data_IF_811605602398
#
_entry.id   IF_811605602398
#
_cell.length_a   1.000
_cell.length_b   1.000
_cell.length_c   1.000
_cell.angle_alpha   90.00
_cell.angle_beta   90.00
_cell.angle_gamma   90.00
#
_symmetry.space_group_name_H-M   'P 1'
#
loop_
_entity.id
_entity.type
_entity.pdbx_description
1 polymer ?
#
# COMPACT_ATOMS: atom_id res chain seq x y z
N UNK A 1 -1.10 -24.29 -5.01
CA UNK A 1 -0.40 -25.07 -5.40
C UNK A 1 -0.17 -24.58 -6.80
N UNK A 2 1.31 -23.64 -7.61
CA UNK A 2 0.86 -22.83 -8.64
C UNK A 2 0.32 -23.74 -9.86
N UNK A 3 -0.32 -22.71 -10.49
CA UNK A 3 -1.05 -23.26 -11.74
C UNK A 3 -0.06 -22.81 -13.03
N UNK A 4 0.56 -23.04 -13.74
CA UNK A 4 0.97 -22.55 -14.91
C UNK A 4 0.52 -22.79 -16.51
N UNK A 5 0.64 -22.21 -17.26
CA UNK A 5 0.57 -22.00 -18.72
C UNK A 5 1.35 -21.83 -19.56
N UNK A 6 1.63 -22.21 -20.81
CA UNK A 6 2.06 -21.49 -21.89
C UNK A 6 1.52 -20.58 -22.58
N UNK A 7 1.79 -19.60 -23.33
CA UNK A 7 1.15 -18.22 -24.28
C UNK A 7 2.37 -17.87 -25.00
N UNK A 8 1.28 -17.22 -25.85
CA UNK A 8 2.12 -15.94 -26.87
C UNK A 8 1.54 -14.67 -27.01
N UNK A 9 2.55 -13.97 -26.79
CA UNK A 9 2.33 -12.38 -26.26
C UNK A 9 1.12 -12.16 -27.43
N UNK A 10 0.42 -11.32 -27.76
CA UNK A 10 0.02 -10.90 -29.17
C UNK A 10 -0.76 -9.58 -28.97
N UNK A 11 -0.47 -8.70 -28.38
CA UNK A 11 -0.55 -7.42 -28.17
C UNK A 11 0.19 -7.01 -26.49
N UNK A 12 0.66 -5.74 -26.94
CA UNK A 12 0.83 -4.48 -25.42
C UNK A 12 0.15 -3.69 -25.55
N UNK A 13 -0.76 -4.00 -24.45
CA UNK A 13 -1.90 -3.16 -23.93
C UNK A 13 -1.87 -1.96 -23.21
N UNK A 14 -1.09 -1.52 -22.00
CA UNK A 14 -0.65 -0.59 -21.43
C UNK A 14 0.49 -0.61 -20.80
N UNK A 15 1.03 0.29 -20.20
CA UNK A 15 2.44 0.15 -20.07
C UNK A 15 1.86 1.40 -18.43
N UNK A 16 2.95 1.37 -17.23
CA UNK A 16 2.84 2.10 -16.14
C UNK A 16 4.14 1.32 -15.81
N UNK A 17 4.58 2.86 -14.65
CA UNK A 17 5.75 2.39 -13.56
C UNK A 17 6.16 0.88 -13.20
N UNK A 18 7.03 -0.01 -14.02
CA UNK A 18 7.27 -1.30 -13.61
C UNK A 18 6.69 -2.59 -13.81
N UNK A 19 5.67 -1.83 -15.17
CA UNK A 19 4.63 -3.04 -15.40
C UNK A 19 4.16 -2.80 -16.83
N UNK A 20 4.25 -4.09 -17.52
CA UNK A 20 3.75 -3.90 -18.99
C UNK A 20 2.19 -4.96 -18.72
N UNK A 21 1.09 -4.90 -19.12
CA UNK A 21 -0.13 -5.29 -19.58
C UNK A 21 0.03 -5.67 -20.83
N UNK A 22 -0.55 -7.17 -20.69
CA UNK A 22 -0.32 -7.99 -22.35
C UNK A 22 -1.39 -8.33 -22.51
N UNK A 23 -1.97 -8.70 -23.87
CA UNK A 23 -2.80 -9.68 -24.20
C UNK A 23 -2.24 -10.77 -24.96
N UNK A 24 -2.30 -11.62 -24.23
CA UNK A 24 -1.50 -13.53 -24.31
C UNK A 24 -2.49 -14.48 -24.69
N UNK A 25 -2.16 -14.80 -26.12
CA UNK A 25 -3.34 -16.14 -26.08
C UNK A 25 -2.36 -17.53 -25.71
N UNK A 26 -3.63 -18.44 -24.89
CA UNK A 26 -3.38 -19.38 -24.33
C UNK A 26 -4.24 -20.31 -24.57
N UNK A 27 -4.44 -21.75 -24.87
CA UNK A 27 -5.22 -22.78 -24.70
C UNK A 27 -6.44 -22.36 -25.37
N UNK A 28 -6.29 -21.94 -26.60
CA UNK A 28 -7.86 -21.16 -26.84
C UNK A 28 -8.28 -20.36 -27.21
N UNK A 29 -7.89 -19.72 -25.86
CA UNK A 29 -8.70 -18.22 -25.60
C UNK A 29 -7.14 -17.33 -25.68
N UNK A 30 -7.80 -15.53 -25.51
CA UNK A 30 -7.37 -14.57 -25.40
C UNK A 30 -7.44 -14.45 -23.74
N UNK A 31 -6.53 -13.97 -22.77
CA UNK A 31 -6.60 -13.13 -21.43
C UNK A 31 -5.15 -11.32 -21.33
N UNK A 32 -5.65 -11.44 -20.13
CA UNK A 32 -4.90 -10.18 -19.85
C UNK A 32 -3.70 -11.00 -18.98
N UNK A 33 -2.46 -10.38 -19.06
CA UNK A 33 -1.13 -10.39 -18.50
C UNK A 33 -0.66 -9.41 -17.78
N UNK A 34 0.41 -9.59 -16.73
CA UNK A 34 1.35 -8.69 -16.22
C UNK A 34 2.27 -9.13 -16.73
N UNK A 35 3.46 -8.39 -17.31
CA UNK A 35 4.87 -8.59 -16.54
C UNK A 35 5.39 -7.49 -16.56
N UNK A 36 6.49 -7.73 -15.25
CA UNK A 36 7.30 -7.08 -14.62
C UNK A 36 8.86 -6.79 -15.20
N UNK A 37 9.31 -5.73 -16.17
CA UNK A 37 10.34 -6.40 -16.71
C UNK A 37 11.35 -6.16 -16.29
N UNK A 38 11.92 -5.80 -14.95
CA UNK A 38 12.86 -5.92 -14.17
C UNK A 38 13.00 -7.53 -13.53
N UNK A 39 12.03 -7.92 -13.49
CA UNK A 39 12.03 -9.66 -12.94
C UNK A 39 12.32 -10.71 -14.29
N UNK A 40 11.59 -10.66 -15.30
CA UNK A 40 11.11 -11.27 -16.36
C UNK A 40 11.60 -11.17 -17.89
N UNK A 41 12.11 -9.47 -18.48
CA UNK A 41 12.42 -8.80 -19.65
C UNK A 41 11.68 -8.26 -20.07
N UNK A 42 11.33 -7.11 -20.87
CA UNK A 42 11.04 -6.70 -21.39
C UNK A 42 9.99 -7.49 -22.42
N UNK A 43 8.61 -7.84 -22.91
CA UNK A 43 7.82 -8.22 -23.31
C UNK A 43 7.77 -7.81 -24.90
N UNK A 44 8.12 -8.68 -25.59
CA UNK A 44 7.52 -8.27 -27.25
C UNK A 44 6.39 -9.11 -27.92
N UNK A 45 5.57 -8.26 -29.04
CA UNK A 45 4.81 -9.22 -29.70
C UNK A 45 5.07 -10.64 -30.18
N UNK A 46 4.47 -11.53 -30.36
CA UNK A 46 4.61 -13.34 -31.09
C UNK A 46 6.29 -13.51 -29.83
N UNK A 47 6.31 -13.57 -28.51
CA UNK A 47 7.10 -14.03 -27.45
C UNK A 47 6.29 -15.40 -27.18
N UNK A 48 6.72 -15.66 -26.60
CA UNK A 48 6.02 -17.13 -25.62
C UNK A 48 6.53 -16.77 -24.33
N UNK A 49 5.77 -17.12 -23.51
CA UNK A 49 5.43 -16.22 -21.79
C UNK A 49 5.30 -17.44 -21.49
N UNK A 50 5.52 -17.94 -19.78
CA UNK A 50 5.06 -19.05 -18.97
C UNK A 50 4.11 -17.94 -17.76
N UNK A 51 2.97 -18.43 -17.56
CA UNK A 51 2.31 -17.54 -16.75
C UNK A 51 1.49 -18.44 -15.51
N UNK A 52 1.58 -17.46 -14.53
CA UNK A 52 1.08 -18.09 -13.22
C UNK A 52 -0.64 -17.29 -13.62
N UNK A 53 -1.54 -18.70 -13.19
CA UNK A 53 -2.40 -18.42 -13.90
C UNK A 53 -3.92 -18.87 -12.41
N UNK A 54 -3.13 -19.05 -11.23
CA UNK A 54 -3.88 -19.83 -10.57
C UNK A 54 -4.56 -19.09 -9.67
N UNK A 55 -4.41 -17.54 -9.09
CA UNK A 55 -5.19 -16.27 -8.50
C UNK A 55 -6.46 -16.20 -9.60
N UNK A 56 -5.88 -16.23 -11.06
CA UNK A 56 -7.10 -15.88 -12.17
C UNK A 56 -8.14 -16.88 -12.17
N UNK A 57 -7.76 -17.85 -12.01
CA UNK A 57 -8.71 -19.29 -12.38
C UNK A 57 -9.75 -19.76 -10.86
N UNK A 58 -9.04 -19.09 -9.79
CA UNK A 58 -9.70 -19.12 -8.77
C UNK A 58 -11.08 -18.01 -8.53
N UNK A 59 -10.35 -17.06 -9.56
CA UNK A 59 -11.33 -15.37 -8.87
C UNK A 59 -10.78 -14.72 -7.89
N UNK A 60 -9.94 -14.65 -7.01
CA UNK A 60 -9.14 -14.69 -6.07
C UNK A 60 -8.76 -12.81 -6.37
N UNK A 61 -9.48 -11.95 -7.31
CA UNK A 61 -9.24 -10.89 -7.35
C UNK A 61 -7.70 -10.26 -7.69
N UNK A 62 -6.70 -10.61 -8.79
CA UNK A 62 -5.74 -10.61 -9.18
C UNK A 62 -5.70 -9.27 -10.35
N UNK A 63 -6.80 -8.47 -10.16
CA UNK A 63 -7.37 -7.37 -11.12
C UNK A 63 -7.67 -8.18 -12.42
N UNK A 64 -7.87 -9.59 -12.54
CA UNK A 64 -8.60 -10.57 -13.81
C UNK A 64 -6.62 -10.51 -14.40
N UNK A 65 -5.72 -11.02 -13.97
CA UNK A 65 -4.36 -10.88 -14.37
C UNK A 65 -4.04 -12.22 -14.56
N UNK A 66 -3.38 -12.93 -15.55
CA UNK A 66 -2.00 -14.07 -15.31
C UNK A 66 -1.08 -13.26 -14.98
N UNK A 67 -0.01 -13.86 -14.11
CA UNK A 67 1.24 -13.04 -14.52
C UNK A 67 2.25 -13.95 -15.04
N UNK A 68 3.44 -13.13 -15.86
CA UNK A 68 4.23 -13.50 -16.59
C UNK A 68 5.46 -13.83 -15.46
N UNK A 69 5.86 -15.58 -15.77
CA UNK A 69 6.78 -15.72 -14.99
C UNK A 69 8.11 -15.59 -15.55
N UNK A 70 7.74 -15.94 -16.65
CA UNK A 70 9.31 -15.96 -17.42
C UNK A 70 8.85 -15.53 -19.35
N UNK A 71 9.76 -15.43 -19.89
CA UNK A 71 10.21 -15.24 -21.24
C UNK A 71 10.75 -16.32 -21.96
N UNK A 72 10.82 -17.05 -21.87
CA UNK A 72 11.81 -18.17 -21.84
C UNK A 72 12.71 -18.59 -22.72
N UNK A 73 12.52 -17.80 -24.16
CA UNK A 73 13.12 -18.33 -25.26
C UNK A 73 13.85 -16.64 -25.70
N UNK A 74 13.29 -15.85 -24.61
CA UNK A 74 14.08 -14.24 -24.74
C UNK A 74 14.74 -14.08 -23.63
N UNK A 75 15.81 -14.42 -22.37
CA UNK A 75 16.20 -13.77 -21.38
C UNK A 75 16.52 -12.44 -21.21
N UNK A 76 16.28 -11.76 -19.77
CA UNK A 76 16.88 -10.07 -19.76
C UNK A 76 18.18 -10.76 -19.77
N UNK A 77 18.87 -9.59 -20.13
CA UNK A 77 20.48 -9.67 -19.92
C UNK A 77 20.56 -9.00 -18.62
N UNK A 78 21.82 -9.70 -18.55
CA UNK A 78 22.56 -9.34 -16.92
C UNK A 78 22.47 -8.04 -16.79
N UNK A 79 22.97 -7.93 -15.70
CA UNK A 79 23.42 -6.48 -14.95
C UNK A 79 24.51 -6.02 -15.69
N UNK A 80 24.93 -4.80 -15.60
CA UNK A 80 26.12 -4.60 -15.83
C UNK A 80 27.63 -4.77 -14.94
N UNK A 81 26.86 -4.60 -13.46
CA UNK A 81 28.03 -6.01 -12.93
C UNK A 81 27.55 -6.90 -12.68
N UNK A 82 29.03 -7.64 -12.39
CA UNK A 82 29.06 -8.89 -12.19
C UNK A 82 28.67 -9.72 -11.34
N UNK A 83 28.05 -9.01 -10.35
CA UNK A 83 27.45 -9.45 -9.13
C UNK A 83 28.47 -9.99 -7.88
N UNK A 84 29.68 -9.70 -8.32
CA UNK A 84 31.27 -10.13 -6.93
C UNK A 84 30.99 -9.17 -6.04
N UNK A 85 30.80 -7.68 -6.35
CA UNK A 85 30.75 -6.64 -4.99
C UNK A 85 29.45 -6.55 -4.43
N UNK A 86 29.34 -5.91 -3.61
CA UNK A 86 27.82 -5.18 -3.13
C UNK A 86 27.82 -3.54 -3.20
N UNK A 87 28.60 -3.52 -4.24
CA UNK A 87 28.40 -1.66 -4.76
C UNK A 87 27.16 -1.29 -5.53
N UNK A 88 26.44 -2.14 -5.89
CA UNK A 88 24.97 -2.32 -5.98
C UNK A 88 24.01 -2.49 -5.10
N UNK A 89 24.07 -2.85 -4.09
CA UNK A 89 23.29 -3.52 -3.20
C UNK A 89 23.49 -5.16 -2.94
N UNK A 90 22.52 -5.42 -2.25
CA UNK A 90 22.46 -6.99 -2.23
C UNK A 90 21.37 -7.34 -1.04
N UNK A 91 20.35 -6.02 -0.69
CA UNK A 91 19.00 -6.65 -0.25
C UNK A 91 18.14 -7.18 -0.92
N UNK A 92 18.19 -8.61 -0.45
CA UNK A 92 17.08 -9.65 -1.59
C UNK A 92 15.67 -9.76 -0.97
N UNK A 93 14.61 -9.39 -2.03
CA UNK A 93 12.86 -9.38 -1.68
C UNK A 93 12.53 -10.73 -2.62
N UNK A 94 11.56 -10.67 -1.81
CA UNK A 94 10.86 -12.10 -2.37
C UNK A 94 12.01 -13.48 -1.93
N UNK A 95 12.34 -13.42 -1.17
CA UNK A 95 13.90 -14.33 -0.64
C UNK A 95 13.07 -16.15 -0.59
N UNK A 96 14.27 -16.44 -1.22
CA UNK A 96 14.12 -18.00 -1.94
C UNK A 96 12.39 -18.70 -2.37
N UNK A 97 11.74 -17.49 -3.15
CA UNK A 97 11.41 -17.68 -4.22
C UNK A 97 12.33 -17.31 -5.50
N UNK A 98 11.64 -18.13 -6.56
CA UNK A 98 12.33 -18.31 -8.12
C UNK A 98 12.70 -17.17 -8.43
N UNK A 99 12.14 -16.13 -8.37
CA UNK A 99 12.64 -14.73 -8.96
C UNK A 99 13.07 -14.32 -8.35
N UNK A 100 13.52 -14.12 -6.96
CA UNK A 100 14.34 -13.40 -5.81
C UNK A 100 14.89 -12.13 -6.83
N UNK A 101 14.04 -10.58 -6.47
CA UNK A 101 14.66 -9.60 -6.61
C UNK A 101 15.97 -9.19 -5.75
N UNK A 102 16.59 -8.53 -5.86
CA UNK A 102 17.92 -7.80 -5.69
C UNK A 102 18.21 -6.62 -5.65
N UNK A 103 17.91 -5.91 -4.57
CA UNK A 103 17.75 -3.78 -4.66
C UNK A 103 19.02 -3.76 -3.67
N UNK A 104 19.05 -2.22 -4.04
CA UNK A 104 19.67 -1.36 -2.93
C UNK A 104 19.06 -1.07 -1.87
N UNK A 105 19.10 -1.38 -0.52
CA UNK A 105 18.85 -1.33 0.67
C UNK A 105 18.83 -0.23 1.14
N UNK A 106 18.29 1.14 1.53
CA UNK A 106 17.94 2.71 1.92
C UNK A 106 18.91 3.04 3.15
N UNK A 107 19.71 1.44 3.84
CA UNK A 107 20.48 1.43 4.78
C UNK A 107 21.59 0.41 4.35
N UNK A 108 22.01 0.24 3.36
CA UNK A 108 22.84 -0.52 3.04
C UNK A 108 24.52 0.19 2.61
N UNK A 109 25.49 0.09 3.28
CA UNK A 109 26.94 0.43 2.82
C UNK A 109 27.05 1.26 1.22
N UNK A 110 26.27 0.22 0.79
CA UNK A 110 26.83 0.98 -0.30
C UNK A 110 25.77 2.16 -1.22
N UNK A 111 24.52 2.63 -0.63
CA UNK A 111 23.59 3.33 -0.23
C UNK A 111 23.95 4.70 -0.23
N UNK A 112 23.57 5.59 -1.40
CA UNK A 112 23.73 6.93 -0.89
C UNK A 112 23.17 7.99 0.22
N UNK A 113 22.47 7.16 0.88
CA UNK A 113 21.89 7.57 1.93
C UNK A 113 22.13 7.09 3.65
N UNK A 114 23.05 5.90 3.06
CA UNK A 114 23.67 5.39 4.37
C UNK A 114 23.95 6.10 5.67
N UNK A 115 24.73 7.14 5.57
CA UNK A 115 25.03 8.68 6.68
C UNK A 115 23.73 9.11 7.20
N UNK A 116 22.82 9.52 6.56
CA UNK A 116 21.68 9.56 7.11
C UNK A 116 21.11 8.61 8.05
N UNK A 117 20.99 7.44 7.55
CA UNK A 117 19.83 6.15 7.99
C UNK A 117 20.59 5.70 9.33
N UNK A 118 22.41 5.72 9.50
CA UNK A 118 23.09 5.47 10.32
C UNK A 118 22.97 6.65 11.93
N UNK A 119 22.07 7.88 11.75
CA UNK A 119 21.94 9.01 12.63
C UNK A 119 20.91 9.15 12.54
N UNK A 120 19.86 8.27 12.05
CA UNK A 120 18.25 8.67 11.99
C UNK A 120 17.79 7.18 12.95
N UNK A 121 17.54 8.21 14.40
CA UNK A 121 17.02 6.94 15.63
C UNK A 121 15.27 7.43 15.72
N UNK A 122 14.59 8.42 15.80
CA UNK A 122 13.24 9.27 15.67
C UNK A 122 12.51 9.82 14.19
N UNK A 123 11.15 9.69 14.40
CA UNK A 123 10.64 10.54 13.09
C UNK A 123 9.92 11.63 13.66
N UNK A 124 10.65 12.28 14.87
CA UNK A 124 11.07 13.51 15.16
C UNK A 124 9.38 13.69 15.55
N UNK A 125 8.12 13.70 16.33
CA UNK A 125 7.04 13.52 16.20
C UNK A 125 5.94 13.38 14.77
N UNK A 126 6.77 13.11 13.68
CA UNK A 126 6.10 13.54 12.38
C UNK A 126 4.68 12.58 12.74
N UNK A 127 3.32 12.85 12.25
CA UNK A 127 2.13 12.21 12.01
C UNK A 127 2.46 11.05 11.19
N UNK A 128 1.59 9.85 11.47
CA UNK A 128 1.94 8.61 10.29
C UNK A 128 0.57 7.89 10.37
N UNK A 129 -0.39 7.80 9.06
CA UNK A 129 -1.95 7.74 9.09
C UNK A 129 -1.35 6.19 8.79
N UNK A 130 -1.96 5.75 9.55
CA UNK A 130 -2.26 4.08 9.17
C UNK A 130 -3.48 3.71 8.19
N UNK A 131 -3.29 2.86 7.16
CA UNK A 131 -4.44 2.12 6.87
C UNK A 131 -4.78 0.97 6.39
N UNK A 132 -5.75 0.29 6.76
CA UNK A 132 -6.14 -1.20 6.32
C UNK A 132 -5.78 -1.58 5.10
N UNK A 133 -5.91 -1.10 4.45
CA UNK A 133 -6.16 -1.32 2.44
C UNK A 133 -5.31 -0.37 1.50
N UNK A 134 -4.42 -0.74 0.56
CA UNK A 134 -3.80 0.36 -0.18
C UNK A 134 -4.76 1.29 -0.50
N UNK A 135 -6.19 0.66 -1.48
CA UNK A 135 -7.51 2.07 -1.65
C UNK A 135 -7.98 3.20 -1.18
N UNK A 136 -7.14 3.62 0.75
CA UNK A 136 -6.97 4.38 1.41
C UNK A 136 -6.38 5.45 0.73
N UNK A 137 -5.10 5.26 0.19
CA UNK A 137 -4.03 5.96 -0.02
C UNK A 137 -4.45 6.82 -0.45
N UNK A 138 -5.40 7.30 -1.41
CA UNK A 138 -5.45 8.34 -2.60
C UNK A 138 -6.36 9.41 -1.44
N UNK A 139 -7.21 8.52 -0.66
CA UNK A 139 -8.06 9.27 0.12
C UNK A 139 -7.82 9.79 0.88
N UNK A 140 -6.48 9.31 1.78
CA UNK A 140 -5.85 9.81 3.00
C UNK A 140 -4.93 11.29 2.57
N UNK A 141 -4.29 11.11 0.72
CA UNK A 141 -3.66 12.19 0.52
C UNK A 141 -4.40 13.40 0.17
N UNK A 142 -5.75 13.04 -0.68
CA UNK A 142 -6.91 13.97 -1.06
C UNK A 142 -7.09 14.72 0.95
N UNK A 143 -7.24 14.29 1.94
CA UNK A 143 -7.78 14.34 3.00
C UNK A 143 -6.14 15.98 3.45
N UNK A 144 -5.09 15.64 3.37
CA UNK A 144 -3.78 15.87 3.68
C UNK A 144 -3.80 17.00 2.76
N UNK A 145 -3.98 17.04 1.62
CA UNK A 145 -3.61 18.56 0.60
C UNK A 145 -4.36 19.42 0.51
N UNK A 146 -5.83 18.77 0.93
CA UNK A 146 -6.64 19.91 0.90
C UNK A 146 -6.58 20.61 2.46
N UNK A 147 -6.13 20.10 3.50
CA UNK A 147 -5.87 20.69 4.83
C UNK A 147 -4.80 21.62 4.80
N UNK A 148 -3.42 21.20 4.10
CA UNK A 148 -2.01 21.40 3.55
C UNK A 148 -1.39 21.02 2.28
N UNK A 149 -2.01 21.68 1.17
CA UNK A 149 -1.51 21.77 0.03
C UNK A 149 -0.16 21.76 -0.35
N UNK A 150 0.84 22.34 0.46
CA UNK A 150 2.75 21.88 0.20
C UNK A 150 3.01 20.75 1.17
N UNK A 151 2.36 20.10 2.02
CA UNK A 151 3.00 19.28 2.84
C UNK A 151 3.46 17.65 1.93
N UNK A 152 4.47 17.33 2.44
CA UNK A 152 5.51 16.06 1.40
C UNK A 152 4.75 14.61 2.43
N UNK A 153 4.27 14.33 1.05
CA UNK A 153 3.67 13.20 2.11
C UNK A 153 4.29 11.54 1.32
N UNK A 154 4.88 11.08 2.59
CA UNK A 154 5.72 9.37 1.59
C UNK A 154 4.20 8.35 1.98
N UNK A 155 4.76 7.04 1.22
CA UNK A 155 3.72 5.89 1.32
C UNK A 155 4.99 4.88 1.87
N UNK A 156 4.64 4.66 3.23
CA UNK A 156 5.53 3.40 3.24
C UNK A 156 4.54 2.04 3.25
N UNK A 157 4.93 1.24 2.02
CA UNK A 157 4.08 -0.02 2.12
C UNK A 157 4.49 -1.22 2.25
N UNK A 158 3.79 -1.68 2.89
CA UNK A 158 4.14 -3.30 3.90
C UNK A 158 3.83 -4.10 2.69
N UNK A 159 4.38 -5.56 3.48
CA UNK A 159 4.21 -6.59 2.37
C UNK A 159 3.06 -7.45 3.02
N UNK A 160 1.73 -6.99 3.65
CA UNK A 160 0.87 -8.01 3.60
C UNK A 160 0.01 -8.48 2.46
N UNK A 161 0.31 -7.54 1.22
CA UNK A 161 0.15 -7.91 0.34
C UNK A 161 0.75 -8.78 -0.55
N UNK A 162 2.25 -9.05 -0.11
CA UNK A 162 3.38 -9.75 -1.31
C UNK A 162 3.23 -9.40 -2.46
N UNK A 163 3.14 -8.05 -3.07
CA UNK A 163 2.97 -7.64 -4.30
C UNK A 163 3.71 -6.47 -4.33
N UNK A 164 4.89 -6.40 -5.49
CA UNK A 164 5.78 -5.37 -5.64
C UNK A 164 5.34 -3.89 -5.79
N UNK A 165 5.29 -2.86 -5.72
CA UNK A 165 4.96 -1.33 -6.13
C UNK A 165 4.19 -1.51 -7.35
N UNK A 166 4.79 -1.98 -8.20
CA UNK A 166 4.64 -1.76 -9.37
C UNK A 166 3.29 -2.55 -9.78
N UNK A 167 2.81 -3.00 -9.63
CA UNK A 167 1.13 -3.57 -9.36
C UNK A 167 0.01 -2.59 -9.56
N UNK A 168 0.65 -1.41 -8.25
CA UNK A 168 0.07 -0.65 -8.29
C UNK A 168 -0.02 0.82 -9.30
N UNK A 169 -1.04 0.75 -9.98
CA UNK A 169 -1.67 1.81 -11.19
C UNK A 169 -1.76 3.19 -10.16
N UNK A 170 -2.23 2.85 -8.67
CA UNK A 170 -2.28 4.00 -8.20
C UNK A 170 -1.21 5.09 -7.71
N UNK A 171 -0.39 3.76 -7.64
CA UNK A 171 1.09 4.95 -7.06
C UNK A 171 1.75 5.67 -8.32
N UNK A 172 1.44 4.71 -9.33
CA UNK A 172 1.70 5.60 -11.08
C UNK A 172 1.19 6.81 -10.72
N UNK A 173 -0.01 6.50 -11.13
CA UNK A 173 -0.96 8.24 -10.99
C UNK A 173 -0.76 8.72 -9.68
N UNK A 174 0.05 8.30 -8.40
CA UNK A 174 0.44 9.23 -7.16
C UNK A 174 1.32 9.76 -7.39
N UNK A 175 2.62 9.81 -8.75
CA UNK A 175 4.26 9.80 -8.83
C UNK A 175 4.40 11.06 -8.09
N UNK A 176 3.47 11.97 -8.65
CA UNK A 176 3.62 13.56 -8.46
C UNK A 176 3.24 14.29 -7.33
N UNK A 177 2.62 13.41 -6.60
CA UNK A 177 1.65 13.83 -5.26
C UNK A 177 2.43 13.53 -4.15
N UNK A 178 3.15 12.48 -4.27
CA UNK A 178 4.11 11.81 -3.11
C UNK A 178 5.49 12.01 -2.96
N UNK A 179 5.90 12.13 -1.75
CA UNK A 179 7.63 12.37 -2.22
C UNK A 179 8.21 11.48 -2.74
N UNK A 180 7.55 10.27 -2.35
CA UNK A 180 7.87 8.79 -2.72
C UNK A 180 7.29 7.71 -2.40
N UNK A 181 7.43 6.67 -2.78
CA UNK A 181 6.97 5.26 -1.99
C UNK A 181 8.41 4.43 -1.55
N UNK A 182 8.46 3.87 -0.25
CA UNK A 182 9.06 3.15 0.57
C UNK A 182 8.55 1.53 0.82
N UNK A 183 9.20 0.65 -0.20
CA UNK A 183 8.89 -0.68 0.27
C UNK A 183 9.50 -1.61 1.31
N UNK A 184 8.89 -2.68 2.39
CA UNK A 184 9.15 -2.50 3.36
C UNK A 184 9.46 -4.11 3.57
N UNK A 185 9.78 -4.51 4.57
CA UNK A 185 9.70 -6.20 4.54
C UNK A 185 10.22 -7.07 3.32
N UNK A 186 9.22 -7.75 2.83
CA UNK A 186 9.68 -8.55 1.41
C UNK A 186 8.91 -7.93 0.59
N UNK A 187 7.98 -7.19 0.82
CA UNK A 187 7.57 -5.84 -0.89
C UNK A 187 8.66 -5.22 -1.28
N UNK A 188 8.61 -4.78 -2.66
CA UNK A 188 9.70 -4.18 -3.21
C UNK A 188 9.15 -3.67 -4.66
N UNK A 189 9.90 -2.93 -5.10
CA UNK A 189 9.56 -1.78 -6.30
C UNK A 189 9.58 -0.56 -5.92
N UNK A 190 9.94 -0.47 -5.00
CA UNK A 190 9.63 1.53 -4.44
C UNK A 190 10.60 2.53 -5.09
N UNK A 191 10.38 3.59 -4.20
CA UNK A 191 11.49 4.60 -4.81
C UNK A 191 12.85 4.20 -3.80
N UNK A 192 12.54 3.78 -2.77
CA UNK A 192 13.22 3.75 -1.24
C UNK A 192 13.31 1.84 -1.43
N UNK A 193 14.34 1.27 -1.26
CA UNK A 193 13.92 -0.52 -0.28
C UNK A 193 14.36 -0.59 0.63
N UNK A 194 13.33 -0.49 1.74
CA UNK A 194 13.89 -0.79 3.55
C UNK A 194 13.33 -2.32 3.82
N UNK A 195 14.13 -2.44 4.67
CA UNK A 195 14.44 -4.00 5.45
C UNK A 195 13.35 -4.54 6.24
N UNK A 196 12.73 -2.99 6.93
CA UNK A 196 11.82 -3.19 7.87
C UNK A 196 10.70 -2.14 7.50
N UNK A 197 9.86 -1.86 8.39
CA UNK A 197 8.87 -1.04 8.73
C UNK A 197 9.23 0.27 9.40
N UNK A 198 10.59 -0.20 10.78
CA UNK A 198 11.11 1.78 11.02
C UNK A 198 12.05 1.43 10.11
N UNK A 199 12.85 0.98 9.77
CA UNK A 199 13.82 1.40 8.68
C UNK A 199 12.97 2.78 7.59
N UNK A 200 11.94 1.80 7.04
CA UNK A 200 10.94 2.33 6.11
C UNK A 200 10.53 3.82 6.69
N UNK A 201 10.20 3.79 7.81
CA UNK A 201 9.88 5.06 8.73
C UNK A 201 10.70 6.05 8.41
N UNK A 202 11.95 5.68 8.89
CA UNK A 202 13.17 6.57 8.97
C UNK A 202 13.36 7.06 7.87
N UNK A 203 13.59 6.56 7.09
CA UNK A 203 13.43 6.90 5.26
C UNK A 203 12.16 7.43 4.76
N UNK A 204 11.30 7.67 5.25
CA UNK A 204 10.37 8.43 4.69
C UNK A 204 10.62 9.94 5.60
N UNK A 205 10.86 9.87 7.11
CA UNK A 205 10.97 11.13 7.25
C UNK A 205 12.65 11.73 7.27
N UNK A 206 13.86 11.22 6.40
CA UNK A 206 15.08 11.71 6.76
C UNK A 206 15.45 11.69 5.45
N UNK A 207 14.95 10.61 4.56
CA UNK A 207 15.74 10.97 3.13
C UNK A 207 14.70 11.36 2.23
N UNK A 208 13.04 11.00 1.74
CA UNK A 208 12.57 11.59 1.54
C UNK A 208 11.79 12.75 2.20
N UNK A 209 12.19 13.56 3.55
CA UNK A 209 11.93 15.01 4.14
C UNK A 209 10.72 14.74 4.42
N UNK A 210 9.81 13.79 4.74
CA UNK A 210 8.45 13.55 4.65
C UNK A 210 7.67 14.43 6.09
N UNK A 211 6.98 15.06 5.51
CA UNK A 211 6.01 15.96 6.76
C UNK A 211 4.94 14.99 7.44
N UNK A 212 4.19 14.23 6.39
CA UNK A 212 2.95 12.98 7.20
C UNK A 212 3.73 11.24 6.07
N UNK A 213 3.73 10.53 7.02
CA UNK A 213 3.65 9.34 5.99
C UNK A 213 2.09 8.35 6.10
N UNK A 214 2.17 7.78 5.08
CA UNK A 214 1.03 7.07 4.90
C UNK A 214 1.34 5.72 5.01
N UNK A 215 0.95 4.56 6.02
CA UNK A 215 1.39 3.36 6.09
C UNK A 215 -0.01 2.17 5.75
N UNK A 216 0.68 1.51 4.60
CA UNK A 216 -0.47 0.59 4.21
C UNK A 216 0.37 -0.36 3.72
N UNK A 217 -0.76 -1.68 3.85
CA UNK A 217 -0.17 -2.87 2.17
C UNK A 217 -0.08 -2.35 0.93
N UNK A 218 0.49 -3.13 0.35
CA UNK A 218 0.29 -3.05 -1.07
C UNK A 218 -1.19 -3.67 -1.35
N UNK A 219 -1.37 -3.69 -2.91
CA UNK A 219 -2.47 -4.62 -3.42
C UNK A 219 -2.66 -5.46 -2.53
N UNK A 220 -4.23 -6.46 -2.58
CA UNK A 220 -3.99 -7.99 -2.34
C UNK A 220 -4.40 -8.21 -1.13
N UNK A 221 -4.67 -7.38 -0.60
CA UNK A 221 -5.30 -7.77 1.06
C UNK A 221 -5.42 -9.37 1.68
N UNK A 222 -5.15 -9.90 2.24
CA UNK A 222 -5.37 -11.51 2.58
C UNK A 222 -6.63 -11.08 3.49
N UNK A 223 -7.57 -12.22 3.75
CA UNK A 223 -8.56 -12.20 4.75
C UNK A 223 -9.13 -13.73 4.72
N UNK A 224 -8.91 -14.72 6.08
CA UNK A 224 -9.81 -16.33 5.70
C UNK A 224 -11.19 -15.64 6.28
N UNK A 225 -11.43 -14.73 7.09
CA UNK A 225 -12.75 -14.08 7.99
C UNK A 225 -12.58 -14.99 9.09
N UNK A 226 -11.31 -15.39 9.56
CA UNK A 226 -11.11 -15.50 11.40
C UNK A 226 -10.75 -14.10 11.55
N UNK A 227 -10.87 -14.19 13.48
CA UNK A 227 -10.49 -12.93 13.72
C UNK A 227 -8.76 -12.30 13.66
N UNK A 228 -8.21 -13.33 13.33
CA UNK A 228 -6.50 -12.91 13.60
C UNK A 228 -5.95 -13.38 11.67
N UNK A 229 -7.09 -13.81 10.89
CA UNK A 229 -6.52 -14.23 9.48
C UNK A 229 -6.65 -13.24 8.93
N UNK A 230 -5.85 -12.07 8.61
CA UNK A 230 -5.87 -11.15 7.83
C UNK A 230 -4.83 -9.98 7.56
N UNK A 231 -4.63 -9.32 6.50
CA UNK A 231 -3.15 -8.90 6.54
C UNK A 231 -2.83 -7.62 7.05
N UNK A 232 -4.22 -7.26 7.08
CA UNK A 232 -4.28 -6.00 7.87
C UNK A 232 -3.79 -5.46 9.65
N UNK A 233 -3.62 -7.12 9.74
CA UNK A 233 -3.46 -7.08 11.10
C UNK A 233 -2.23 -6.46 11.83
N UNK A 234 -1.31 -6.26 10.54
CA UNK A 234 -0.05 -5.12 10.91
C UNK A 234 -0.10 -4.04 11.19
N UNK A 235 -1.18 -3.30 10.87
CA UNK A 235 -1.54 -1.87 11.23
C UNK A 235 -0.88 -1.87 12.63
N UNK A 236 -1.51 -2.78 13.66
CA UNK A 236 -1.21 -2.48 14.61
C UNK A 236 0.12 -2.68 14.83
N UNK A 237 0.86 -3.51 13.99
CA UNK A 237 2.46 -3.20 14.62
C UNK A 237 3.15 -2.77 14.50
N UNK A 238 2.40 -1.48 13.05
CA UNK A 238 2.81 0.06 12.44
C UNK A 238 2.67 0.64 13.53
N UNK A 239 1.46 0.64 14.15
CA UNK A 239 1.43 1.69 15.44
C UNK A 239 2.29 1.78 16.63
N UNK A 240 2.61 0.22 17.22
CA UNK A 240 4.09 -0.21 18.05
C UNK A 240 4.81 0.68 17.08
N UNK A 241 5.69 0.59 15.85
CA UNK A 241 6.36 1.04 15.58
C UNK A 241 6.76 2.37 15.23
N UNK A 242 5.64 3.00 15.08
CA UNK A 242 5.18 4.12 14.97
C UNK A 242 5.69 5.13 16.53
N UNK A 243 5.31 4.49 17.51
CA UNK A 243 5.60 4.64 18.69
C UNK A 243 6.91 4.62 19.68
N UNK A 244 7.31 3.16 19.28
CA UNK A 244 8.68 3.50 19.62
C UNK A 244 9.80 4.13 18.99
N UNK A 245 9.72 4.92 17.55
CA UNK A 245 10.37 5.65 16.95
C UNK A 245 9.49 7.39 17.06
N UNK A 246 8.74 7.52 17.92
CA UNK A 246 8.33 8.54 18.60
C UNK A 246 7.79 9.54 17.57
N UNK A 247 7.10 8.55 16.69
CA UNK A 247 6.52 9.70 15.85
C UNK A 247 4.89 9.56 16.51
N UNK A 248 3.77 10.13 15.37
CA UNK A 248 2.16 10.60 16.35
C UNK A 248 1.52 9.57 15.16
N UNK A 249 1.13 8.05 16.29
CA UNK A 249 0.09 7.52 14.96
C UNK A 249 -1.32 8.26 15.11
N UNK A 250 -2.11 8.03 13.31
CA UNK A 250 -3.46 8.38 12.87
C UNK A 250 -3.82 6.77 12.71
N UNK A 251 -4.71 6.08 13.35
CA UNK A 251 -4.90 5.10 12.67
C UNK A 251 -6.57 5.13 12.27
N UNK A 252 -6.38 5.39 10.73
CA UNK A 252 -7.33 5.40 10.01
C UNK A 252 -8.53 4.20 10.45
N UNK A 253 -10.04 4.72 10.38
CA UNK A 253 -11.02 3.51 10.60
C UNK A 253 -11.29 2.91 9.07
N UNK A 254 -11.00 1.54 8.68
CA UNK A 254 -12.28 1.18 7.58
C UNK A 254 -13.43 1.17 7.84
N UNK A 255 -14.64 2.41 7.80
CA UNK A 255 -16.25 2.37 7.88
C UNK A 255 -16.59 1.59 7.10
N UNK A 256 -17.54 1.58 6.38
CA UNK A 256 -18.23 1.19 4.60
C UNK A 256 -20.06 1.39 5.47
N UNK A 257 -20.72 1.77 4.61
CA UNK A 257 -21.99 1.65 3.92
C UNK A 257 -22.52 0.90 2.62
N UNK A 258 -21.40 0.29 2.15
CA UNK A 258 -21.72 0.37 0.65
C UNK A 258 -21.92 -1.01 0.66
N UNK A 259 -21.44 -1.87 2.08
CA UNK A 259 -21.20 -3.18 1.52
C UNK A 259 -23.14 -4.00 1.87
N UNK A 260 -24.18 -4.83 1.20
CA UNK A 260 -25.58 -5.07 1.86
C UNK A 260 -25.05 -6.13 2.46
N UNK A 261 -24.25 -7.03 3.11
CA UNK A 261 -24.48 -7.47 4.13
C UNK A 261 -23.89 -7.06 5.41
N UNK A 262 -24.97 -7.01 6.69
CA UNK A 262 -24.90 -6.47 7.66
C UNK A 262 -23.58 -6.43 8.46
N UNK A 263 -23.07 -7.50 8.40
CA UNK A 263 -21.45 -7.85 8.52
C UNK A 263 -20.02 -6.60 8.34
N UNK A 264 -20.56 -6.67 7.34
CA UNK A 264 -19.45 -5.25 6.28
C UNK A 264 -19.74 -3.61 6.62
N UNK A 265 -21.22 -3.70 7.00
CA UNK A 265 -21.41 -2.27 7.59
C UNK A 265 -20.73 -1.66 8.69
N UNK A 266 -20.94 -1.07 9.11
CA UNK A 266 -20.28 0.28 9.87
C UNK A 266 -18.45 -0.06 10.44
N UNK A 267 -18.08 -0.11 11.46
CA UNK A 267 -16.57 0.11 11.78
C UNK A 267 -16.22 -1.74 11.36
N UNK A 268 -14.97 -1.73 10.26
CA UNK A 268 -14.45 -3.11 10.46
C UNK A 268 -13.85 -3.78 11.13
N UNK A 269 -14.21 -4.91 11.84
CA UNK A 269 -13.32 -6.45 12.59
C UNK A 269 -12.13 -5.74 12.77
N UNK A 270 -11.48 -5.65 10.98
CA UNK A 270 -10.32 -5.73 11.08
C UNK A 270 -9.54 -4.11 12.09
N UNK A 271 -9.95 -3.24 11.73
CA UNK A 271 -9.54 -2.42 12.29
C UNK A 271 -9.91 -2.55 13.90
N UNK A 272 -10.63 -2.69 13.92
CA UNK A 272 -11.36 -3.10 15.78
C UNK A 272 -10.40 -4.28 16.04
N UNK A 273 -10.28 -5.37 15.76
CA UNK A 273 -8.68 -5.89 16.22
C UNK A 273 -7.53 -5.38 16.32
N UNK A 274 -7.10 -4.91 15.01
CA UNK A 274 -5.62 -3.81 14.82
C UNK A 274 -5.42 -3.07 15.60
N UNK A 275 -6.33 -2.35 16.27
CA UNK A 275 -5.70 -1.23 17.14
C UNK A 275 -6.39 -1.38 18.61
N UNK A 276 -7.27 -2.69 18.79
CA UNK A 276 -7.96 -2.68 20.05
C UNK A 276 -7.11 -3.78 20.94
N UNK A 277 -6.17 -4.90 20.53
CA UNK A 277 -5.67 -5.71 20.36
C UNK A 277 -4.42 -6.04 20.20
N UNK A 278 -3.68 -5.31 18.79
CA UNK A 278 -2.44 -5.34 18.63
C UNK A 278 -1.68 -4.43 18.80
N UNK A 279 -2.08 -2.96 18.39
CA UNK A 279 -1.66 -1.48 19.31
C UNK A 279 -1.43 -1.42 20.62
N UNK A 280 -0.07 -1.41 21.09
CA UNK A 280 0.27 -1.47 22.50
C UNK A 280 0.68 0.26 22.61
N UNK A 281 0.97 0.93 21.84
CA UNK A 281 1.18 2.08 21.77
C UNK A 281 -0.53 3.32 21.40
N UNK A 282 -0.93 4.51 22.03
CA UNK A 282 -2.05 5.16 22.03
C UNK A 282 -1.98 5.82 20.49
N UNK A 283 -2.78 5.61 20.21
CA UNK A 283 -3.30 6.49 18.43
C UNK A 283 -4.23 7.54 18.20
N UNK A 284 -4.23 8.30 17.50
CA UNK A 284 -5.56 9.14 17.23
C UNK A 284 -6.46 8.11 16.24
N UNK A 285 -7.63 8.14 16.49
CA UNK A 285 -8.68 7.02 15.69
C UNK A 285 -9.81 8.36 15.48
N UNK A 286 -9.36 8.91 13.94
CA UNK A 286 -10.47 10.10 13.43
C UNK A 286 -11.59 9.90 13.04
N UNK A 287 -12.81 10.40 13.40
CA UNK A 287 -13.85 10.28 13.09
C UNK A 287 -14.60 11.32 12.59
N UNK A 288 -15.44 11.10 11.33
CA UNK A 288 -15.76 12.08 10.45
C UNK A 288 -16.63 12.82 11.01
N UNK A 289 -17.33 13.78 11.15
CA UNK A 289 -18.43 14.42 11.11
C UNK A 289 -19.73 14.51 10.76
N UNK A 290 -19.51 13.95 8.96
CA UNK A 290 -20.20 13.97 8.19
C UNK A 290 -20.92 12.61 7.86
N UNK A 291 -20.51 11.76 8.57
CA UNK A 291 -21.49 10.38 8.31
C UNK A 291 -23.22 10.58 8.84
N UNK A 292 -23.95 9.51 8.16
CA UNK A 292 -25.07 9.10 8.14
C UNK A 292 -25.48 9.34 9.92
N UNK A 293 -26.22 9.68 10.51
CA UNK A 293 -26.99 9.48 11.97
C UNK A 293 -26.72 8.29 12.11
N UNK A 294 -27.40 7.55 11.19
CA UNK A 294 -27.24 5.76 12.09
C UNK A 294 -26.18 5.22 11.50
N UNK A 295 -25.34 4.95 10.82
CA UNK A 295 -23.99 5.20 10.50
C UNK A 295 -23.37 5.57 11.48
N UNK A 296 -23.30 7.02 12.18
CA UNK A 296 -22.27 7.62 12.99
C UNK A 296 -22.37 6.57 14.46
N UNK A 297 -24.18 6.53 14.85
CA UNK A 297 -24.18 6.02 16.22
C UNK A 297 -23.52 4.66 16.13
N UNK A 298 -23.94 3.66 14.96
CA UNK A 298 -22.93 2.59 15.03
C UNK A 298 -21.64 2.51 14.75
N UNK A 299 -20.94 3.78 14.45
CA UNK A 299 -19.55 3.57 14.66
C UNK A 299 -19.14 4.31 15.77
N UNK A 300 -19.69 5.37 16.88
CA UNK A 300 -19.33 5.67 18.06
C UNK A 300 -19.78 4.21 19.23
N UNK A 301 -20.73 3.16 18.98
CA UNK A 301 -20.83 2.13 19.99
C UNK A 301 -19.71 0.88 19.44
N UNK A 302 -19.39 1.15 18.25
CA UNK A 302 -18.08 -0.03 17.96
C UNK A 302 -16.72 0.60 18.49
N UNK A 303 -16.89 1.61 18.68
CA UNK A 303 -15.25 2.93 19.23
C UNK A 303 -15.32 2.99 20.69
N UNK A 304 -16.40 2.96 21.28
CA UNK A 304 -16.54 3.07 22.47
C UNK A 304 -15.13 2.18 23.50
N UNK A 305 -15.24 1.07 22.97
CA UNK A 305 -14.28 0.22 24.17
C UNK A 305 -12.82 0.53 23.55
N UNK A 306 -11.88 1.00 22.24
CA UNK A 306 -11.33 1.19 21.90
C UNK A 306 -10.45 2.98 22.74
N UNK A 307 -11.75 3.52 23.53
CA UNK A 307 -11.22 4.85 24.02
C UNK A 307 -10.63 4.59 24.96
N UNK A 308 -10.73 3.24 25.86
CA UNK A 308 -9.73 3.23 27.23
C UNK A 308 -8.28 3.61 26.32
N UNK A 309 -7.61 3.05 25.14
CA UNK A 309 -6.51 2.64 24.56
C UNK A 309 -6.33 4.10 23.79
N UNK A 310 -7.04 4.71 22.96
CA UNK A 310 -6.79 5.83 21.84
C UNK A 310 -7.43 7.12 22.35
N UNK A 311 -7.05 7.84 21.45
CA UNK A 311 -7.89 8.86 21.43
C UNK A 311 -9.09 9.00 20.35
N UNK A 312 -10.30 8.89 20.46
CA UNK A 312 -11.26 9.47 19.36
C UNK A 312 -11.24 10.71 19.11
N UNK A 313 -10.84 11.21 17.72
CA UNK A 313 -10.90 12.68 17.89
C UNK A 313 -11.89 12.98 16.21
N UNK A 314 -13.23 13.54 16.58
CA UNK A 314 -13.87 14.21 15.24
C UNK A 314 -13.56 15.17 14.72
N UNK A 315 -13.49 15.29 13.86
CA UNK A 315 -12.98 15.81 12.21
C UNK A 315 -13.80 16.40 11.36
N UNK A 316 -14.11 17.75 11.21
CA UNK A 316 -14.88 18.12 10.19
C UNK A 316 -14.79 17.84 8.79
N UNK A 317 -15.54 17.78 8.08
CA UNK A 317 -15.57 17.05 6.83
C UNK A 317 -15.89 18.04 5.63
N UNK A 318 -15.70 19.29 6.03
CA UNK A 318 -16.26 20.48 4.94
C UNK A 318 -15.30 20.58 4.07
N UNK A 319 -15.72 20.57 2.65
CA UNK A 319 -14.62 19.97 1.38
C UNK A 319 -13.58 18.89 0.76
N UNK A 320 -13.83 18.17 2.02
CA UNK A 320 -13.63 16.69 1.98
C UNK A 320 -14.19 15.87 0.73
N UNK A 321 -15.46 15.63 0.44
CA UNK A 321 -16.11 15.39 -1.00
C UNK A 321 -15.35 15.77 -2.05
N UNK A 322 -15.32 17.43 -2.42
CA UNK A 322 -14.72 17.71 -3.10
C UNK A 322 -12.99 17.48 -3.35
N UNK A 323 -12.20 17.36 -2.40
CA UNK A 323 -11.28 16.68 -2.68
C UNK A 323 -10.92 15.15 -2.88
N UNK A 324 -12.19 14.93 -2.52
CA UNK A 324 -11.77 13.42 -3.31
C UNK A 324 -12.33 13.25 -4.37
N UNK A 325 -12.98 14.17 -5.21
CA UNK A 325 -13.63 13.95 -6.18
C UNK A 325 -12.25 14.18 -7.19
N UNK A 326 -11.74 15.73 -6.62
CA UNK A 326 -10.54 15.65 -7.43
C UNK A 326 -9.29 14.98 -7.36
N UNK A 327 -9.25 13.80 -6.66
CA UNK A 327 -7.86 12.82 -7.08
C UNK A 327 -7.67 12.68 -8.54
N UNK A 328 -6.40 12.86 -8.46
CA UNK A 328 -5.78 12.63 -9.90
C UNK A 328 -6.13 11.02 -10.16
N UNK A 329 -6.16 10.22 -9.53
CA UNK A 329 -6.84 8.83 -9.46
C UNK A 329 -7.89 8.32 -9.00
N UNK A 330 -8.57 6.84 -9.62
CA UNK A 330 -9.72 6.58 -9.36
C UNK A 330 -9.96 6.66 -8.49
N UNK A 331 -11.05 6.43 -7.11
CA UNK A 331 -11.34 6.10 -5.73
C UNK A 331 -12.32 4.57 -6.25
N UNK A 332 -11.01 3.33 -5.89
CA UNK A 332 -12.29 2.31 -5.51
C UNK A 332 -11.33 1.45 -4.82
N UNK A 333 -12.23 0.55 -3.92
CA UNK A 333 -12.60 -0.30 -2.96
C UNK A 333 -13.08 -2.14 -2.65
N UNK A 334 -12.32 -2.55 -2.93
CA UNK A 334 -13.32 -3.87 -3.10
C UNK A 334 -14.22 -4.05 -3.99
N UNK A 335 -13.30 -3.27 -5.24
CA UNK A 335 -14.95 -3.29 -6.56
C UNK A 335 -16.07 -2.15 -6.24
N UNK A 336 -15.96 -1.65 -5.67
CA UNK A 336 -16.81 0.12 -5.18
C UNK A 336 -16.19 1.33 -4.93
N UNK A 337 -17.52 2.01 -6.04
CA UNK A 337 -16.16 3.13 -6.48
C UNK A 337 -16.45 4.41 -5.06
N UNK A 338 -16.00 6.17 -5.28
CA UNK A 338 -16.75 6.89 -4.26
C UNK A 338 -18.27 6.92 -4.05
N UNK A 339 -18.94 7.08 -5.00
CA UNK A 339 -20.19 7.10 -4.55
C UNK A 339 -20.93 5.91 -4.28
N UNK A 340 -20.25 4.72 -4.16
CA UNK A 340 -20.67 2.81 -3.87
C UNK A 340 -20.86 3.23 -2.50
N UNK A 341 -19.09 3.46 -1.77
CA UNK A 341 -18.98 3.49 -0.15
C UNK A 341 -17.88 5.01 0.38
N UNK A 342 -19.14 5.79 0.30
CA UNK A 342 -18.72 6.89 0.27
C UNK A 342 -18.02 7.13 1.80
N UNK A 343 -18.11 6.54 2.77
CA UNK A 343 -18.04 6.48 4.33
C UNK A 343 -16.75 5.99 4.24
N UNK A 344 -16.31 5.34 3.12
CA UNK A 344 -15.01 4.48 3.25
C UNK A 344 -14.09 5.48 3.07
N UNK A 345 -14.06 6.56 1.98
CA UNK A 345 -13.40 7.62 1.47
C UNK A 345 -13.46 8.40 2.37
N UNK A 346 -14.19 8.97 2.91
CA UNK A 346 -14.69 10.09 3.59
C UNK A 346 -13.58 9.50 4.93
N UNK A 347 -13.87 8.77 5.79
CA UNK A 347 -13.05 8.33 7.10
C UNK A 347 -11.75 8.12 6.48
N UNK A 348 -11.09 7.48 5.26
CA UNK A 348 -9.66 7.65 4.93
C UNK A 348 -9.56 9.01 4.98
N UNK A 349 -9.92 10.48 4.43
CA UNK A 349 -10.03 11.76 4.00
C UNK A 349 -9.92 12.66 5.64
N UNK A 350 -10.46 12.03 5.97
CA UNK A 350 -10.14 12.91 7.62
C UNK A 350 -9.45 12.38 8.25
N UNK A 351 -9.05 11.29 8.58
CA UNK A 351 -7.61 10.70 8.78
C UNK A 351 -6.52 11.17 8.31
N UNK A 352 -6.40 11.72 6.94
CA UNK A 352 -5.38 12.20 6.25
C UNK A 352 -5.65 14.02 6.76
N UNK A 353 -6.65 14.79 7.03
CA UNK A 353 -6.76 16.00 7.79
C UNK A 353 -6.63 16.12 9.31
N UNK A 354 -6.62 15.02 9.45
CA UNK A 354 -5.98 14.82 11.41
C UNK A 354 -4.96 15.31 11.14
N UNK A 355 -4.19 13.91 10.23
CA UNK A 355 -2.80 14.38 10.37
C UNK A 355 -1.58 15.44 9.80
N UNK A 356 -2.75 16.20 8.85
CA UNK A 356 -1.80 17.64 8.68
C UNK A 356 -2.24 18.37 9.59
N UNK A 357 -3.29 18.46 10.65
CA UNK A 357 -3.25 19.43 11.58
C UNK A 357 -2.51 18.91 13.01
N UNK A 358 -2.18 18.23 13.06
CA UNK A 358 -1.27 17.71 14.44
C UNK A 358 0.28 18.64 13.94
N UNK A 359 0.35 19.19 12.96
CA UNK A 359 1.47 20.14 12.79
C UNK A 359 2.90 19.03 12.41
N UNK A 360 3.79 20.10 11.86
CA UNK A 360 4.78 19.38 11.53
C UNK A 360 5.61 19.08 13.15
N UNK A 361 7.07 18.32 13.45
CA UNK A 361 6.92 18.61 14.24
C UNK A 361 7.99 19.84 14.54
#
# INVERSE_FOLDING_TARGET
MVRWRSGTVRAIRRRWRGTVELSVFTDGAELRALAYPELVGEPQEGDRVLLNVGALVMGLGTGGYALVVAIPDRLPPDPADDGTTRDSGHLVKARYTPLQAISLGVDEEASPHRSVMASAESLDGMPVVTADLHSALPAVLAGVLQEKPQARVAYVMTDGGALPAWFSRTLDGLRDHLAGTVTTGQAFGGDLEASTVHTGLLAARHVLGADITVVAQGPGNLGTGTTWGFSGVALGEAINAIGVLGGRPVGSLRVSDGDGRPRHRGVSHHSLTAYGKVALFPADLPVPDGLEPALAAEVDAALAPLAERHRLVRVPTDGLDDALRASPVGLSTMGRGLDQDHAYFLTAAAAGRHAARLGPP
#
